data_IF_162634113647
#
_entry.id   IF_162634113647
#
_cell.length_a   1.000
_cell.length_b   1.000
_cell.length_c   1.000
_cell.angle_alpha   90.00
_cell.angle_beta   90.00
_cell.angle_gamma   90.00
#
_symmetry.space_group_name_H-M   'P 1'
#
loop_
_entity.id
_entity.type
_entity.pdbx_description
1 polymer ?
#
# COMPACT_ATOMS: atom_id res chain seq x y z
N UNK A 1 -14.11 -4.92 -3.29
CA UNK A 1 -13.72 -4.79 -2.42
C UNK A 1 -12.80 -3.56 -1.72
N UNK A 2 -13.39 -3.08 -0.95
CA UNK A 2 -12.59 -1.93 -0.57
C UNK A 2 -11.26 -2.60 0.39
N UNK A 3 -10.04 -2.45 0.39
CA UNK A 3 -8.81 -2.67 1.24
C UNK A 3 -8.01 -1.52 1.33
N UNK A 4 -7.05 -2.03 2.78
CA UNK A 4 -5.91 -1.10 2.44
C UNK A 4 -5.02 -2.41 2.96
N UNK A 5 -3.77 -1.93 2.06
CA UNK A 5 -2.64 -2.72 2.13
C UNK A 5 -1.46 -1.98 2.42
N UNK A 6 -0.90 -2.40 3.23
CA UNK A 6 0.60 -1.99 4.16
C UNK A 6 2.09 -3.44 3.82
N UNK A 7 2.97 -2.61 2.96
CA UNK A 7 3.80 -3.43 2.60
C UNK A 7 4.84 -2.50 2.10
N UNK A 8 6.31 -3.10 1.77
CA UNK A 8 7.21 -2.24 0.55
C UNK A 8 6.85 -3.06 -0.09
N UNK A 9 6.85 -2.01 -1.26
CA UNK A 9 6.88 -2.56 -2.70
C UNK A 9 7.91 -2.73 -3.69
N UNK A 10 8.12 -3.87 -4.14
CA UNK A 10 8.80 -4.16 -5.39
C UNK A 10 9.61 -3.62 -6.61
N UNK A 11 9.80 -3.64 -7.44
CA UNK A 11 9.86 -2.52 -9.05
C UNK A 11 8.39 -2.21 -9.66
N UNK A 12 8.85 -1.29 -10.02
CA UNK A 12 7.41 -0.70 -10.48
C UNK A 12 7.89 -0.32 -12.03
N UNK A 13 6.68 -0.39 -12.48
CA UNK A 13 6.69 -0.27 -14.19
C UNK A 13 5.40 0.61 -14.48
N UNK A 14 6.07 1.54 -15.41
CA UNK A 14 5.33 2.76 -15.83
C UNK A 14 4.11 2.28 -16.64
N UNK A 15 2.88 2.51 -16.83
CA UNK A 15 1.88 2.14 -17.70
C UNK A 15 1.19 3.49 -17.83
N UNK A 16 1.74 3.95 -19.19
CA UNK A 16 0.68 5.42 -19.42
C UNK A 16 0.57 6.47 -18.18
N UNK A 17 -0.73 6.66 -17.54
CA UNK A 17 -0.49 7.30 -16.78
C UNK A 17 -0.31 6.87 -15.40
N UNK A 18 -0.14 5.45 -15.41
CA UNK A 18 -0.51 4.88 -14.14
C UNK A 18 0.56 4.30 -13.73
N UNK A 19 0.95 3.84 -12.40
CA UNK A 19 2.16 2.89 -12.45
C UNK A 19 1.57 1.64 -11.66
N UNK A 20 2.13 0.58 -12.22
CA UNK A 20 2.20 -0.96 -11.57
C UNK A 20 2.75 -1.53 -11.02
N UNK A 21 3.25 -1.89 -9.82
CA UNK A 21 3.49 -2.68 -8.88
C UNK A 21 3.40 -3.60 -7.96
N UNK A 22 4.25 -4.21 -7.72
CA UNK A 22 4.59 -5.51 -6.82
C UNK A 22 4.53 -5.04 -5.06
N UNK A 23 3.13 -5.80 -4.84
CA UNK A 23 3.76 -5.23 -3.19
C UNK A 23 3.54 -6.66 -2.57
N UNK A 24 3.58 -6.94 -1.60
CA UNK A 24 3.56 -8.22 -0.68
C UNK A 24 3.34 -7.57 0.50
N UNK A 25 2.18 -7.98 1.17
CA UNK A 25 1.49 -7.32 2.43
C UNK A 25 2.12 -7.87 4.06
N UNK A 26 2.44 -6.96 4.68
CA UNK A 26 3.22 -7.20 6.13
C UNK A 26 2.04 -8.63 6.47
N UNK A 27 2.90 -9.14 7.72
CA UNK A 27 2.02 -10.31 8.23
C UNK A 27 1.22 -9.31 9.27
N UNK A 28 0.32 -10.19 9.25
CA UNK A 28 -0.66 -10.04 10.35
C UNK A 28 -0.40 -10.28 12.01
N UNK A 29 -0.05 -9.15 12.52
CA UNK A 29 -0.11 -9.27 14.06
C UNK A 29 -0.51 -9.69 15.12
N UNK A 30 -1.38 -9.48 14.91
CA UNK A 30 -2.49 -10.54 15.69
C UNK A 30 -4.48 -10.99 15.63
N UNK A 31 -4.33 -12.14 15.34
CA UNK A 31 -5.54 -13.02 15.27
C UNK A 31 -6.24 -13.09 16.68
N UNK A 32 -7.86 -13.08 16.15
CA UNK A 32 -9.16 -14.11 17.65
C UNK A 32 -8.21 -15.41 17.55
N UNK A 33 -8.28 -15.77 17.88
CA UNK A 33 -8.93 -17.49 18.25
C UNK A 33 -9.34 -18.06 17.81
N UNK A 34 -8.90 -19.41 17.32
CA UNK A 34 -10.21 -20.03 16.19
C UNK A 34 -9.93 -19.85 14.87
N UNK A 35 -8.81 -18.59 14.81
CA UNK A 35 -8.99 -18.27 13.21
C UNK A 35 -7.55 -19.60 12.72
N UNK A 36 -7.79 -19.68 11.13
CA UNK A 36 -6.45 -20.15 10.36
C UNK A 36 -5.60 -19.07 10.35
N UNK A 37 -4.22 -19.60 10.50
CA UNK A 37 -3.75 -19.09 10.52
C UNK A 37 -3.49 -18.47 9.14
N UNK A 38 -3.12 -17.14 8.67
CA UNK A 38 -3.10 -16.34 7.14
C UNK A 38 -1.74 -16.86 6.70
N UNK A 39 -1.74 -16.94 5.41
CA UNK A 39 -0.54 -16.94 4.21
C UNK A 39 0.52 -15.91 4.89
N UNK A 40 1.40 -15.89 5.19
CA UNK A 40 2.69 -14.53 5.14
C UNK A 40 2.74 -14.00 4.00
N UNK A 41 2.44 -13.06 3.87
CA UNK A 41 3.22 -12.28 2.58
C UNK A 41 2.75 -12.27 1.26
N UNK A 42 1.15 -11.95 1.48
CA UNK A 42 -0.04 -12.41 0.68
C UNK A 42 0.30 -11.16 -0.86
N UNK A 43 0.57 -11.47 -1.73
CA UNK A 43 1.12 -10.88 -3.00
C UNK A 43 -0.50 -9.74 -3.79
N UNK A 44 0.14 -8.85 -4.05
CA UNK A 44 -0.74 -7.73 -4.55
C UNK A 44 -0.28 -7.40 -6.07
N UNK A 45 -0.74 -7.18 -6.76
CA UNK A 45 -0.63 -6.29 -8.31
C UNK A 45 -1.04 -4.44 -8.03
N UNK A 46 -0.17 -3.70 -7.58
CA UNK A 46 -1.24 -2.21 -7.38
C UNK A 46 -1.23 -1.48 -8.60
N UNK A 47 -2.19 -0.80 -8.88
CA UNK A 47 -2.46 0.25 -9.95
C UNK A 47 -2.11 1.45 -9.40
N UNK A 48 -1.47 2.21 -9.44
CA UNK A 48 -1.70 3.47 -8.76
C UNK A 48 -1.45 4.81 -9.59
N UNK A 49 -1.99 5.79 -10.01
CA UNK A 49 -1.71 6.97 -10.18
C UNK A 49 -0.79 7.46 -10.04
N UNK A 50 0.36 8.16 -11.15
CA UNK A 50 2.10 8.67 -11.10
C UNK A 50 2.11 9.88 -9.87
N UNK A 51 1.41 10.48 -9.68
CA UNK A 51 1.24 11.41 -9.14
C UNK A 51 1.36 11.49 -7.40
N UNK A 52 0.29 10.43 -6.58
CA UNK A 52 0.82 10.00 -5.94
C UNK A 52 2.15 8.72 -5.58
N UNK A 53 2.23 8.18 -6.53
CA UNK A 53 2.84 7.18 -6.73
C UNK A 53 4.74 8.10 -6.30
N UNK A 54 4.71 9.25 -7.06
CA UNK A 54 6.18 10.09 -6.96
C UNK A 54 6.24 10.48 -5.49
N UNK A 55 5.49 10.52 -4.64
CA UNK A 55 5.54 10.96 -3.54
C UNK A 55 5.83 9.54 -2.15
N UNK A 56 5.22 8.33 -2.60
CA UNK A 56 5.62 7.30 -1.98
C UNK A 56 7.12 6.58 -2.51
N UNK A 57 7.38 6.94 -3.60
CA UNK A 57 8.65 6.54 -4.32
C UNK A 57 9.92 7.53 -3.13
N UNK A 58 9.17 8.57 -3.25
CA UNK A 58 10.51 9.06 -2.92
C UNK A 58 10.61 9.01 -1.43
N UNK A 59 9.59 8.63 -0.63
CA UNK A 59 9.92 8.51 0.70
C UNK A 59 10.00 7.21 1.25
N UNK A 60 9.89 6.18 0.39
CA UNK A 60 10.54 5.06 0.69
C UNK A 60 11.66 5.18 0.24
N UNK A 61 12.60 5.61 -0.58
CA UNK A 61 13.92 6.13 -1.00
C UNK A 61 14.82 6.82 0.29
N UNK A 62 14.16 7.11 0.44
CA UNK A 62 14.75 8.71 1.86
C UNK A 62 15.00 7.29 3.20
N UNK A 63 14.08 6.58 3.12
CA UNK A 63 13.93 5.49 4.84
C UNK A 63 13.48 3.95 4.06
N UNK A 64 14.59 3.34 4.32
CA UNK A 64 14.38 1.74 4.08
C UNK A 64 13.26 1.42 4.97
N UNK A 65 13.10 1.56 6.17
CA UNK A 65 12.38 1.09 6.72
C UNK A 65 10.68 1.85 6.61
N UNK A 66 10.77 2.31 5.77
CA UNK A 66 9.47 2.86 5.76
C UNK A 66 8.78 1.97 5.03
N UNK A 67 7.14 2.16 5.09
CA UNK A 67 6.16 1.20 4.40
C UNK A 67 5.37 1.82 3.55
N UNK A 68 4.67 1.19 2.15
CA UNK A 68 3.59 1.41 1.93
C UNK A 68 2.32 1.77 2.22
N UNK A 69 1.48 2.44 2.33
CA UNK A 69 -0.18 2.39 2.57
C UNK A 69 -0.60 2.68 1.44
N UNK A 70 -1.32 1.23 0.94
CA UNK A 70 -2.50 1.44 0.05
C UNK A 70 -3.55 1.54 -0.14
N UNK A 71 -4.51 2.49 -0.22
CA UNK A 71 -6.08 1.92 0.07
C UNK A 71 -6.52 2.23 -1.20
N UNK A 72 -7.57 1.58 -1.82
CA UNK A 72 -8.08 0.73 -3.21
C UNK A 72 -9.32 -0.24 -2.87
N UNK A 73 -9.64 -0.97 -4.18
CA UNK A 73 -10.53 -1.64 -4.35
C UNK A 73 -9.88 -2.85 -4.85
N UNK A 74 -9.57 -3.83 -4.14
CA UNK A 74 -9.34 -5.27 -4.87
C UNK A 74 -10.47 -5.96 -5.79
N UNK A 75 -9.96 -6.58 -7.08
CA UNK A 75 -10.57 -7.68 -7.80
C UNK A 75 -9.58 -8.51 -8.17
N UNK A 76 -10.44 -9.47 -8.79
CA UNK A 76 -9.26 -10.52 -9.20
C UNK A 76 -9.28 -10.44 -10.99
N UNK A 77 -7.95 -10.12 -11.56
CA UNK A 77 -7.33 -9.71 -12.29
C UNK A 77 -6.94 -10.88 -13.65
N UNK A 78 -7.42 -11.48 -13.96
CA UNK A 78 -6.78 -12.59 -14.84
C UNK A 78 -5.50 -12.32 -15.46
N UNK A 79 -5.27 -10.92 -15.77
CA UNK A 79 -3.88 -10.03 -16.66
C UNK A 79 -2.75 -10.10 -15.27
N UNK A 80 -2.97 -10.26 -14.55
CA UNK A 80 -1.93 -10.22 -13.54
C UNK A 80 -1.64 -10.97 -11.92
N UNK A 81 -0.82 -11.56 -11.79
CA UNK A 81 -0.67 -12.93 -10.61
C UNK A 81 -1.16 -12.24 -9.01
N UNK A 82 -1.83 -12.53 -8.67
CA UNK A 82 -2.55 -12.17 -7.25
C UNK A 82 -3.38 -11.24 -7.51
N UNK A 83 -3.75 -10.34 -6.43
CA UNK A 83 -4.43 -9.63 -6.75
C UNK A 83 -4.43 -8.43 -6.25
N UNK A 84 -5.20 -8.04 -7.90
CA UNK A 84 -5.24 -6.63 -8.38
C UNK A 84 -5.84 -5.48 -7.12
N UNK A 85 -5.23 -4.60 -6.77
CA UNK A 85 -5.85 -3.49 -6.32
C UNK A 85 -5.25 -1.96 -7.23
N UNK A 86 -6.90 -1.32 -7.14
CA UNK A 86 -6.63 -0.11 -7.86
C UNK A 86 -7.01 0.95 -7.06
N UNK A 87 -5.81 1.53 -6.45
CA UNK A 87 -5.47 2.76 -5.60
C UNK A 87 -6.25 3.57 -6.03
N UNK A 88 -7.15 4.08 -4.74
CA UNK A 88 -7.61 5.57 -4.78
C UNK A 88 -6.72 6.31 -3.74
N UNK A 89 -5.87 6.00 -2.82
CA UNK A 89 -4.97 6.66 -2.17
C UNK A 89 -3.63 5.87 -1.91
N UNK A 90 -2.54 6.70 -2.31
CA UNK A 90 -1.38 6.34 -1.68
C UNK A 90 -0.58 6.99 -0.74
N UNK A 91 0.32 6.73 0.36
CA UNK A 91 0.99 7.25 1.93
C UNK A 91 1.97 6.28 2.07
N UNK A 92 2.84 6.50 2.76
CA UNK A 92 3.58 5.91 3.54
C UNK A 92 3.40 5.59 5.01
N UNK A 93 4.05 4.74 5.71
CA UNK A 93 3.84 5.57 7.43
C UNK A 93 4.20 6.52 7.65
N UNK A 94 5.73 7.07 7.37
CA UNK A 94 6.29 7.92 7.58
C UNK A 94 5.23 9.39 7.11
N UNK A 95 5.22 9.38 5.72
CA UNK A 95 4.07 10.33 5.23
C UNK A 95 3.26 10.65 6.47
N UNK A 96 2.42 9.48 6.63
CA UNK A 96 1.08 9.77 7.32
C UNK A 96 1.21 9.97 8.81
N UNK A 97 2.27 9.96 9.31
CA UNK A 97 2.78 10.38 10.48
C UNK A 97 2.94 11.74 11.01
N UNK A 98 3.73 12.19 9.45
CA UNK A 98 4.63 13.57 9.63
C UNK A 98 3.07 14.24 9.01
N UNK A 99 2.18 13.93 8.50
CA UNK A 99 0.73 14.77 7.75
C UNK A 99 -0.34 15.05 9.41
N UNK A 100 0.07 13.83 10.19
CA UNK A 100 -0.78 14.02 11.56
C UNK A 100 0.23 15.18 12.39
N UNK A 101 1.13 14.62 12.17
CA UNK A 101 2.07 15.76 13.47
C UNK A 101 1.52 16.99 12.59
N UNK A 102 1.51 17.82 11.36
CA UNK A 102 1.36 18.66 10.90
C UNK A 102 0.24 19.20 10.85
N UNK A 103 -0.92 18.40 11.44
CA UNK A 103 -2.36 19.02 11.38
C UNK A 103 -2.54 19.23 12.94
N UNK A 104 -3.25 20.78 12.62
CA UNK A 104 -3.67 21.50 14.13
C UNK A 104 -4.64 20.53 14.78
N UNK A 105 -4.33 20.77 15.87
CA UNK A 105 -4.45 19.66 17.30
C UNK A 105 -6.52 20.79 17.01
N UNK A 106 -7.37 19.76 16.72
CA UNK A 106 -8.76 20.03 16.47
C UNK A 106 -9.06 19.97 18.15
N UNK A 107 -9.08 21.49 18.28
CA UNK A 107 -9.47 21.30 19.84
C UNK A 107 -10.79 21.50 20.29
N UNK A 108 -11.54 20.50 20.90
CA UNK A 108 -13.15 20.76 21.06
C UNK A 108 -13.76 22.09 21.02
#
# INVERSE_FOLDING_TARGET
MKITVIGRPGAAVEQGQAVALALVSEKVPSLPKGLPEPPAGTRYTVFVARKPWAKVAEALAADPEDAAIIEGYAALDPRVEGIAVYATSATTKRLQAAKRAAQPVATP
#
